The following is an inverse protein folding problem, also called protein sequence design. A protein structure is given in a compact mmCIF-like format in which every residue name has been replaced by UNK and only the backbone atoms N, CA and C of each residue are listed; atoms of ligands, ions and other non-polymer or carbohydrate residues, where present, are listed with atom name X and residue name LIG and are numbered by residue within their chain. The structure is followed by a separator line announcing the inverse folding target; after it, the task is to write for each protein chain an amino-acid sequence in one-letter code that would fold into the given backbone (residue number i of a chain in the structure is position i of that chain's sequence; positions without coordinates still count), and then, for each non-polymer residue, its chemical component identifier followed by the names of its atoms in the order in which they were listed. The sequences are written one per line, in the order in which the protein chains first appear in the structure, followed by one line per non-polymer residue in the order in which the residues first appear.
data_IF_233122881879
#
_entry.id   IF_233122881879
#
_cell.length_a   1.000
_cell.length_b   1.000
_cell.length_c   1.000
_cell.angle_alpha   90.00
_cell.angle_beta   90.00
_cell.angle_gamma   90.00
#
_symmetry.space_group_name_H-M   'P 1'
#
loop_
_entity.id
_entity.type
_entity.pdbx_description
1 polymer ?
#
# COMPACT_ATOMS: atom_id res chain seq x y z
N UNK A 1 -25.97 44.20 30.48
CA UNK A 1 -24.49 43.45 31.04
C UNK A 1 -24.85 41.87 30.64
N UNK A 2 -24.30 41.20 29.33
CA UNK A 2 -23.58 39.74 29.54
C UNK A 2 -22.60 39.67 27.73
N UNK A 3 -21.89 39.80 27.76
CA UNK A 3 -21.23 39.55 26.81
C UNK A 3 -21.58 38.14 26.09
N UNK A 4 -21.56 37.72 25.32
CA UNK A 4 -21.74 36.52 24.61
C UNK A 4 -20.79 36.35 23.47
N UNK A 5 -19.18 35.89 24.14
CA UNK A 5 -18.53 35.51 23.75
C UNK A 5 -18.61 34.26 22.87
N UNK A 6 -18.47 34.64 21.44
CA UNK A 6 -18.77 33.52 20.62
C UNK A 6 -17.30 33.09 20.17
N UNK A 7 -16.89 31.73 20.43
CA UNK A 7 -15.77 30.95 20.14
C UNK A 7 -15.61 31.08 18.66
N UNK A 8 -15.10 31.75 17.79
CA UNK A 8 -15.19 31.72 17.18
C UNK A 8 -13.99 30.82 16.21
N UNK A 9 -14.60 29.33 16.00
CA UNK A 9 -13.96 28.51 15.45
C UNK A 9 -12.46 28.70 14.72
N UNK A 10 -11.39 27.79 14.71
CA UNK A 10 -10.30 28.14 13.90
C UNK A 10 -10.94 28.03 12.76
N UNK A 11 -10.97 28.57 11.71
CA UNK A 11 -10.99 28.59 9.93
C UNK A 11 -9.63 28.08 10.19
N UNK A 12 -9.61 26.84 8.87
CA UNK A 12 -8.03 26.10 8.90
C UNK A 12 -7.31 27.05 8.36
N UNK A 13 -6.30 27.36 8.29
CA UNK A 13 -4.86 28.25 8.24
C UNK A 13 -4.84 27.98 6.75
N UNK A 14 -5.29 29.27 5.73
CA UNK A 14 -4.52 29.18 4.39
C UNK A 14 -3.17 28.33 3.90
N UNK A 15 -3.07 26.99 4.45
CA UNK A 15 -1.48 26.60 4.09
C UNK A 15 -1.89 26.63 2.64
N UNK A 16 -0.50 27.84 2.47
CA UNK A 16 0.44 27.88 0.71
C UNK A 16 0.30 26.85 0.41
N UNK A 17 0.21 26.99 -1.16
CA UNK A 17 0.74 25.80 -2.28
C UNK A 17 1.74 25.02 -1.83
N UNK A 18 3.03 25.53 -1.59
CA UNK A 18 4.08 25.60 -1.40
C UNK A 18 4.31 24.20 -0.20
N UNK A 19 3.60 24.73 1.12
CA UNK A 19 4.10 24.20 2.44
C UNK A 19 2.68 22.69 2.38
N UNK A 20 1.92 22.75 1.55
CA UNK A 20 1.18 21.65 1.18
C UNK A 20 1.30 20.55 0.21
N UNK A 21 2.37 21.29 -0.76
CA UNK A 21 3.39 20.26 -1.68
C UNK A 21 4.52 19.73 -0.70
N UNK A 22 4.99 20.36 0.33
CA UNK A 22 6.16 20.30 0.86
C UNK A 22 5.62 18.95 2.06
N UNK A 23 4.65 19.07 2.45
CA UNK A 23 3.84 18.01 3.70
C UNK A 23 3.40 16.87 2.92
N UNK A 24 3.03 16.87 1.60
CA UNK A 24 2.86 15.59 0.56
C UNK A 24 4.39 14.64 0.66
N UNK A 25 4.80 15.46 0.20
CA UNK A 25 6.36 14.78 -0.05
C UNK A 25 6.58 14.55 1.29
N UNK A 26 6.98 14.87 2.19
CA UNK A 26 7.81 14.24 3.79
C UNK A 26 6.78 13.52 4.08
N UNK A 27 5.43 13.46 3.63
CA UNK A 27 4.42 11.88 4.04
C UNK A 27 5.33 10.84 3.68
N UNK A 28 6.01 10.68 2.63
CA UNK A 28 6.58 9.84 1.92
C UNK A 28 8.18 9.45 2.58
N UNK A 29 8.64 8.19 2.73
CA UNK A 29 9.77 7.37 3.12
C UNK A 29 10.74 8.39 2.73
N UNK A 30 11.91 8.81 3.44
CA UNK A 30 12.98 9.89 3.02
C UNK A 30 13.22 9.04 1.31
N UNK A 31 13.95 8.11 1.56
CA UNK A 31 14.33 7.60 0.77
C UNK A 31 14.13 7.98 -0.80
N UNK A 32 12.96 8.09 -1.08
CA UNK A 32 12.00 7.87 -1.89
C UNK A 32 11.39 9.81 -2.35
N UNK A 33 11.26 10.79 -1.20
CA UNK A 33 11.24 11.71 -1.36
C UNK A 33 11.59 12.47 -2.40
N UNK A 34 13.11 12.55 -2.90
CA UNK A 34 13.67 13.43 -4.26
C UNK A 34 12.72 12.82 -5.82
N UNK A 35 12.79 11.41 -6.00
CA UNK A 35 12.12 11.13 -7.07
C UNK A 35 10.76 11.30 -7.03
N UNK A 36 10.20 11.87 -5.95
CA UNK A 36 8.44 12.13 -6.18
C UNK A 36 8.62 13.84 -5.59
N UNK A 37 9.62 14.52 -5.47
CA UNK A 37 9.81 15.89 -5.73
C UNK A 37 10.56 16.28 -7.58
N UNK A 38 10.66 15.32 -7.99
CA UNK A 38 11.17 15.48 -9.02
C UNK A 38 9.43 15.53 -9.99
N UNK A 39 9.23 14.40 -9.82
CA UNK A 39 8.17 13.90 -10.60
C UNK A 39 6.77 15.01 -10.70
N UNK A 40 6.58 15.16 -9.02
CA UNK A 40 5.63 16.26 -8.64
C UNK A 40 5.89 17.51 -9.47
N UNK A 41 7.06 18.10 -9.64
CA UNK A 41 7.12 18.91 -10.28
C UNK A 41 7.05 19.31 -12.01
N UNK A 42 6.39 18.01 -12.78
CA UNK A 42 6.26 18.30 -13.94
C UNK A 42 4.97 18.70 -14.02
N UNK A 43 3.87 18.24 -13.23
CA UNK A 43 2.44 18.27 -13.00
C UNK A 43 1.82 18.36 -11.84
N UNK A 44 0.93 19.26 -11.67
CA UNK A 44 0.14 19.89 -10.49
C UNK A 44 -1.03 18.12 -9.92
N UNK A 45 -1.65 17.70 -10.98
CA UNK A 45 -2.38 16.23 -11.42
C UNK A 45 -1.43 15.72 -10.37
N UNK A 46 -0.09 15.15 -10.70
CA UNK A 46 0.62 14.29 -9.75
C UNK A 46 1.18 14.46 -8.37
N UNK A 47 0.57 15.99 -8.22
CA UNK A 47 0.41 16.71 -6.56
C UNK A 47 -0.60 15.32 -5.47
N UNK A 48 -1.48 15.94 -6.15
CA UNK A 48 -3.01 15.41 -6.04
C UNK A 48 -2.97 13.83 -5.74
N UNK A 49 -2.29 12.86 -6.20
CA UNK A 49 -1.68 11.67 -5.83
C UNK A 49 -1.88 11.40 -5.17
N UNK A 50 -0.70 12.37 -4.14
CA UNK A 50 -0.36 12.01 -2.69
C UNK A 50 -1.24 12.21 -1.92
N UNK A 51 -2.24 12.39 -1.79
CA UNK A 51 -3.58 12.49 -1.32
C UNK A 51 -5.00 11.26 -1.66
N UNK A 52 -4.57 11.37 -3.20
CA UNK A 52 -6.21 10.48 -3.56
C UNK A 52 -5.44 8.93 -3.66
N UNK A 53 -4.26 8.82 -4.33
CA UNK A 53 -3.89 7.37 -4.71
C UNK A 53 -2.23 7.42 -4.26
N UNK A 54 -1.78 7.45 -3.52
CA UNK A 54 -0.37 7.32 -2.86
C UNK A 54 0.38 6.24 -3.39
N UNK A 55 -0.06 4.99 -3.78
CA UNK A 55 0.69 4.22 -4.48
C UNK A 55 0.92 4.12 -5.99
N UNK A 56 0.36 4.57 -6.39
CA UNK A 56 0.13 5.46 -8.03
C UNK A 56 1.14 6.51 -8.14
N UNK A 57 1.23 7.29 -7.66
CA UNK A 57 2.63 8.19 -7.43
C UNK A 57 3.68 7.61 -7.35
N UNK A 58 3.55 6.54 -6.06
CA UNK A 58 4.69 5.61 -5.66
C UNK A 58 5.34 5.06 -7.21
N UNK A 59 4.44 4.35 -7.34
CA UNK A 59 4.82 3.64 -8.74
C UNK A 59 5.78 4.00 -10.18
N UNK A 60 4.85 5.48 -10.00
CA UNK A 60 5.01 6.21 -11.29
C UNK A 60 7.03 6.59 -10.96
N UNK A 61 6.84 7.10 -9.81
CA UNK A 61 8.18 8.22 -9.53
C UNK A 61 9.60 6.59 -9.17
N UNK A 62 9.13 5.54 -8.20
CA UNK A 62 10.16 4.29 -8.44
C UNK A 62 10.33 3.13 -9.36
N UNK A 63 9.53 3.30 -10.83
CA UNK A 63 9.74 3.46 -11.47
C UNK A 63 9.39 1.49 -11.79
N UNK A 64 8.16 1.22 -11.33
CA UNK A 64 7.42 0.09 -11.13
C UNK A 64 6.95 -0.09 -12.66
N UNK A 65 6.95 -0.89 -13.11
CA UNK A 65 6.58 -1.68 -14.07
C UNK A 65 7.37 -1.29 -15.71
N UNK A 66 6.87 -1.54 -16.85
CA UNK A 66 7.66 -1.26 -17.76
C UNK A 66 7.75 0.81 -18.25
N UNK A 67 8.93 1.17 -18.92
CA UNK A 67 8.78 2.16 -19.18
C UNK A 67 7.40 2.90 -19.89
N UNK A 68 7.16 1.53 -20.72
CA UNK A 68 5.89 2.53 -21.79
C UNK A 68 4.63 2.07 -20.70
N UNK A 69 4.04 1.40 -20.31
CA UNK A 69 3.05 1.29 -19.12
C UNK A 69 3.04 2.75 -18.39
N UNK A 70 4.04 3.62 -17.66
CA UNK A 70 4.58 4.27 -16.47
C UNK A 70 4.25 5.41 -17.32
N UNK A 71 4.56 5.64 -18.44
CA UNK A 71 3.83 6.80 -19.62
C UNK A 71 2.93 6.98 -19.90
N UNK A 72 2.18 5.90 -19.99
CA UNK A 72 0.70 5.67 -20.36
C UNK A 72 0.18 6.69 -19.36
N UNK A 73 0.15 6.06 -17.77
CA UNK A 73 -0.47 5.92 -17.17
C UNK A 73 0.38 7.22 -16.46
N UNK A 74 1.18 8.61 -16.92
CA UNK A 74 1.23 9.51 -16.97
C UNK A 74 0.38 10.53 -17.43
N UNK A 75 0.24 9.86 -19.14
CA UNK A 75 -0.29 10.45 -19.89
C UNK A 75 -2.23 10.40 -19.28
N UNK A 76 -2.42 9.43 -18.35
CA UNK A 76 -3.76 9.57 -18.14
C UNK A 76 -3.81 10.65 -16.76
N UNK A 77 -3.18 10.31 -15.75
CA UNK A 77 -3.26 11.60 -15.13
C UNK A 77 -3.13 12.30 -15.41
N UNK A 78 -2.28 13.01 -15.99
CA UNK A 78 -2.02 14.77 -16.41
C UNK A 78 -3.11 14.66 -17.27
N UNK A 79 -3.87 14.23 -18.11
CA UNK A 79 -5.20 14.46 -18.88
C UNK A 79 -6.14 14.27 -17.96
N UNK A 80 -5.90 14.36 -16.90
CA UNK A 80 -7.38 14.24 -16.04
C UNK A 80 -8.35 13.23 -15.94
N UNK A 81 -7.96 11.79 -16.88
CA UNK A 81 -8.68 10.74 -16.57
C UNK A 81 -8.79 10.64 -15.25
N UNK A 82 -9.71 8.95 -15.10
CA UNK A 82 -10.51 8.50 -14.34
C UNK A 82 -9.09 7.70 -13.08
N UNK A 83 -8.65 7.72 -11.98
CA UNK A 83 -7.56 7.33 -11.36
C UNK A 83 -7.25 5.86 -11.77
N UNK A 84 -8.68 5.11 -11.57
CA UNK A 84 -8.76 3.92 -12.33
C UNK A 84 -8.27 2.93 -13.50
N UNK A 85 -8.47 3.93 -14.36
CA UNK A 85 -7.98 3.60 -15.67
C UNK A 85 -6.21 4.26 -16.07
N UNK A 86 -5.66 5.17 -14.84
CA UNK A 86 -4.25 5.38 -14.73
C UNK A 86 -3.87 3.97 -14.27
N UNK A 87 -4.31 3.18 -12.79
CA UNK A 87 -4.06 2.14 -12.17
C UNK A 87 -4.09 0.87 -12.95
N UNK A 88 -5.08 0.77 -14.30
CA UNK A 88 -5.48 -0.52 -14.69
C UNK A 88 -4.19 -0.59 -15.86
N UNK A 89 -3.65 0.52 -16.33
CA UNK A 89 -2.50 0.65 -17.12
C UNK A 89 -1.13 0.24 -16.79
N UNK A 90 -1.20 0.54 -15.27
CA UNK A 90 -0.03 -0.15 -14.41
C UNK A 90 0.08 -1.27 -13.61
N UNK A 91 -1.41 -2.14 -14.05
CA UNK A 91 -1.68 -2.97 -13.70
C UNK A 91 -1.66 -3.19 -11.87
N UNK A 92 -1.74 -2.07 -11.44
CA UNK A 92 -1.78 -1.51 -9.98
C UNK A 92 -2.71 -2.46 -9.20
N UNK A 93 -2.95 -2.59 -8.24
CA UNK A 93 -3.98 -3.35 -7.59
C UNK A 93 -4.78 -1.70 -6.79
N UNK A 94 -6.00 -1.63 -7.05
CA UNK A 94 -7.31 -0.32 -6.50
C UNK A 94 -7.22 -0.55 -5.44
N UNK A 95 -7.02 -1.60 -4.47
CA UNK A 95 -6.95 -1.46 -3.01
C UNK A 95 -6.26 -0.62 -2.08
N UNK A 96 -4.27 -0.33 -2.99
CA UNK A 96 -3.67 0.14 -2.44
C UNK A 96 -3.75 1.41 -2.45
N UNK A 97 -4.74 2.35 -2.95
CA UNK A 97 -5.04 3.48 -2.83
C UNK A 97 -5.71 4.10 -1.28
N UNK A 98 -5.89 2.75 -0.52
CA UNK A 98 -6.49 3.00 1.09
C UNK A 98 -4.98 3.05 1.92
N UNK A 99 -4.08 2.68 1.41
CA UNK A 99 -2.84 3.04 2.30
C UNK A 99 -2.23 4.00 2.26
N UNK A 100 -1.71 4.91 3.29
CA UNK A 100 -0.92 5.62 3.08
C UNK A 100 0.82 5.88 2.48
N UNK A 101 0.95 7.02 2.08
CA UNK A 101 2.25 7.45 1.55
C UNK A 101 3.28 6.56 2.71
N UNK A 102 3.24 6.57 3.94
CA UNK A 102 4.46 6.33 4.64
C UNK A 102 4.20 4.74 4.57
N UNK A 103 3.39 3.72 4.08
CA UNK A 103 3.39 2.28 3.37
C UNK A 103 4.21 1.81 2.29
N UNK A 104 4.80 2.86 2.39
CA UNK A 104 5.32 2.51 0.73
C UNK A 104 6.77 3.06 1.16
N UNK A 105 8.13 2.24 1.28
CA UNK A 105 8.84 2.55 1.71
C UNK A 105 10.22 1.18 0.84
N UNK A 106 9.99 0.70 0.25
CA UNK A 106 10.27 -0.41 -0.83
C UNK A 106 9.62 -0.29 -2.51
N UNK A 107 10.41 -1.02 -3.40
CA UNK A 107 9.85 -1.08 -4.85
C UNK A 107 8.19 -2.23 -4.69
N UNK A 108 7.30 -1.27 -5.64
CA UNK A 108 6.38 -2.50 -4.87
C UNK A 108 6.18 -3.51 -5.46
N UNK A 109 5.91 -5.04 -4.71
CA UNK A 109 5.97 -6.07 -5.54
C UNK A 109 4.48 -5.87 -6.46
N UNK A 110 4.81 -6.89 -7.31
CA UNK A 110 3.38 -7.38 -8.17
C UNK A 110 2.31 -7.74 -6.98
N UNK A 111 1.24 -7.42 -6.86
CA UNK A 111 -0.02 -7.30 -6.28
C UNK A 111 -1.16 -7.82 -7.20
N UNK A 112 -1.68 -8.67 -6.56
CA UNK A 112 -3.62 -9.21 -7.02
C UNK A 112 -4.07 -7.92 -7.34
N UNK A 113 -4.41 -7.87 -8.41
CA UNK A 113 -5.85 -6.97 -9.12
C UNK A 113 -6.81 -7.93 -9.26
N UNK A 114 -6.98 -9.16 -8.55
CA UNK A 114 -8.49 -9.52 -8.31
C UNK A 114 -9.29 -8.75 -7.26
N UNK A 115 -10.59 -8.82 -7.74
CA UNK A 115 -11.53 -7.66 -6.94
C UNK A 115 -11.66 -8.45 -5.41
N UNK A 116 -12.06 -9.63 -5.38
CA UNK A 116 -12.87 -10.06 -4.31
C UNK A 116 -11.69 -10.09 -3.32
N UNK A 117 -10.48 -10.36 -3.21
CA UNK A 117 -9.18 -9.88 -2.74
C UNK A 117 -8.84 -8.75 -2.37
N UNK A 118 -9.21 -7.52 -3.12
CA UNK A 118 -8.91 -6.33 -3.36
C UNK A 118 -9.85 -5.75 -2.04
N UNK A 119 -11.47 -6.53 -2.35
CA UNK A 119 -12.44 -5.46 -1.12
C UNK A 119 -12.19 -6.20 0.48
N UNK A 120 -11.67 -7.60 0.38
CA UNK A 120 -11.87 -8.14 1.75
C UNK A 120 -9.89 -7.68 2.20
N UNK A 121 -8.98 -7.58 1.33
CA UNK A 121 -7.62 -6.96 1.95
C UNK A 121 -7.47 -5.56 2.35
N UNK A 122 -8.40 -4.51 1.88
CA UNK A 122 -8.78 -3.33 2.13
C UNK A 122 -9.39 -2.98 3.24
N UNK A 123 -10.22 -3.59 3.95
CA UNK A 123 -10.92 -3.48 5.07
C UNK A 123 -9.95 -4.41 6.72
N UNK A 124 -8.44 -4.65 5.93
CA UNK A 124 -7.68 -5.23 6.82
C UNK A 124 -6.37 -4.12 7.12
N UNK A 125 -6.79 -3.31 6.07
CA UNK A 125 -5.20 -2.44 6.44
C UNK A 125 -4.92 -2.33 8.03
N UNK A 126 -4.38 -2.21 8.76
CA UNK A 126 -4.19 -1.57 9.48
C UNK A 126 -4.42 -0.27 10.08
N UNK A 127 -5.10 0.42 11.32
CA UNK A 127 -5.60 1.61 11.87
C UNK A 127 -4.39 2.60 12.33
N UNK A 128 -3.33 1.52 12.76
CA UNK A 128 -2.00 2.24 13.29
C UNK A 128 -0.81 2.57 11.49
N UNK A 129 -0.65 3.53 10.69
CA UNK A 129 0.10 3.44 10.23
C UNK A 129 1.38 3.20 10.17
N UNK A 130 2.08 3.15 10.84
CA UNK A 130 3.36 2.72 11.48
C UNK A 130 3.60 1.57 11.04
N UNK A 131 2.58 0.67 11.06
CA UNK A 131 2.53 -0.77 11.01
C UNK A 131 2.57 -1.50 8.87
N UNK A 132 1.88 -0.20 8.49
CA UNK A 132 1.22 0.05 7.22
C UNK A 132 2.68 -0.51 6.18
N UNK A 133 3.61 -0.15 6.21
CA UNK A 133 4.86 -0.88 5.66
C UNK A 133 5.40 -2.73 6.06
N UNK A 134 5.15 -3.02 7.08
CA UNK A 134 5.57 -3.85 7.23
C UNK A 134 4.36 -5.20 7.03
N UNK A 135 3.16 -4.72 7.37
CA UNK A 135 2.10 -5.05 7.11
C UNK A 135 1.88 -5.30 5.04
N UNK A 136 1.94 -4.85 4.50
CA UNK A 136 1.98 -4.53 3.30
C UNK A 136 3.18 -5.38 2.56
N UNK A 137 4.32 -5.66 3.43
CA UNK A 137 5.44 -6.20 2.66
C UNK A 137 5.00 -7.86 3.05
N UNK A 138 4.42 -8.66 4.28
CA UNK A 138 4.14 -9.59 4.77
C UNK A 138 3.03 -9.82 4.16
N UNK A 139 2.18 -9.09 4.05
CA UNK A 139 0.91 -9.72 2.71
C UNK A 139 1.67 -9.82 1.89
N UNK A 140 2.06 -8.92 0.81
CA UNK A 140 2.36 -9.27 -0.57
C UNK A 140 3.41 -10.91 -0.63
N UNK A 141 4.74 -10.79 0.19
CA UNK A 141 4.91 -12.09 0.74
C UNK A 141 3.85 -13.15 0.98
N UNK A 142 2.99 -12.93 1.76
CA UNK A 142 2.38 -14.33 2.03
C UNK A 142 1.54 -14.83 1.13
N UNK A 143 1.16 -13.67 0.32
CA UNK A 143 0.10 -13.74 -1.58
C UNK A 143 1.55 -13.99 -2.22
N UNK A 144 2.09 -14.11 -2.40
CA UNK A 144 2.98 -14.98 -3.61
C UNK A 144 3.24 -16.17 -2.97
N UNK A 145 3.85 -16.45 -1.71
CA UNK A 145 4.18 -17.11 -1.42
C UNK A 145 3.14 -18.95 -1.16
N UNK A 146 1.84 -18.21 -0.60
CA UNK A 146 0.98 -19.06 -0.39
C UNK A 146 -0.01 -19.17 -0.60
N UNK A 147 -0.73 -17.98 -1.64
CA UNK A 147 -1.56 -17.73 -2.12
C UNK A 147 -2.80 -16.70 -1.48
N UNK A 148 -3.70 -16.25 -2.05
CA UNK A 148 -4.77 -14.99 -1.60
C UNK A 148 -4.73 -15.24 -0.08
N UNK A 149 -5.52 -16.94 0.38
CA UNK A 149 -6.07 -16.90 1.49
C UNK A 149 -5.43 -17.02 2.49
N UNK A 150 -3.77 -17.48 2.28
CA UNK A 150 -2.88 -17.38 3.04
C UNK A 150 -3.10 -15.28 3.80
N UNK A 151 -2.68 -15.04 2.55
CA UNK A 151 -2.57 -13.15 2.98
C UNK A 151 -3.82 -12.60 3.72
N UNK A 152 -4.93 -13.44 3.84
CA UNK A 152 -5.83 -12.63 3.69
C UNK A 152 -5.84 -13.06 5.34
N UNK A 153 -5.97 -14.19 5.95
CA UNK A 153 -5.43 -14.74 7.22
C UNK A 153 -4.52 -13.75 8.19
N UNK A 154 -3.06 -14.01 7.66
CA UNK A 154 -2.03 -13.28 8.07
C UNK A 154 -2.36 -11.11 8.37
N UNK A 155 -3.63 -10.93 7.43
CA UNK A 155 -3.34 -9.54 7.04
C UNK A 155 -4.39 -9.44 8.99
N UNK A 156 -5.16 -10.48 9.01
CA UNK A 156 -6.02 -10.15 10.42
C UNK A 156 -4.81 -10.33 11.77
N UNK A 157 -3.39 -10.84 11.67
CA UNK A 157 -3.04 -11.43 13.08
C UNK A 157 -1.74 -9.82 13.20
N UNK A 158 -2.61 -9.10 14.04
CA UNK A 158 -1.63 -8.13 14.63
C UNK A 158 -0.31 -8.52 14.91
N UNK A 159 -0.65 -9.45 15.85
CA UNK A 159 0.99 -9.73 16.70
C UNK A 159 1.81 -10.59 15.83
N UNK A 160 1.10 -11.22 14.97
CA UNK A 160 2.31 -12.03 13.36
C UNK A 160 2.88 -10.50 12.60
N UNK A 161 2.34 -9.81 12.51
CA UNK A 161 2.51 -8.26 11.94
C UNK A 161 3.53 -8.15 12.68
N UNK A 162 3.32 -7.86 13.61
CA UNK A 162 4.32 -7.29 14.60
C UNK A 162 5.86 -8.12 15.26
N UNK A 163 5.18 -9.43 14.96
CA UNK A 163 6.58 -10.10 15.25
C UNK A 163 7.87 -10.12 14.81
N UNK A 164 9.15 -10.63 15.23
CA UNK A 164 10.40 -10.87 14.36
C UNK A 164 9.69 -11.49 13.00
N UNK A 165 10.73 -11.30 12.04
CA UNK A 165 11.08 -11.20 10.98
C UNK A 165 10.54 -13.28 10.51
N UNK A 166 11.57 -13.57 11.45
CA UNK A 166 11.83 -15.20 11.29
C UNK A 166 10.51 -15.97 12.00
N UNK A 167 9.79 -15.45 12.82
CA UNK A 167 8.63 -16.16 13.58
C UNK A 167 7.74 -16.29 11.67
N UNK A 168 7.74 -14.96 11.19
CA UNK A 168 6.63 -14.82 9.96
C UNK A 168 6.96 -15.79 9.07
N UNK A 169 8.67 -15.54 9.14
CA UNK A 169 8.93 -16.58 7.70
C UNK A 169 8.76 -18.15 8.55
N UNK A 170 8.74 -18.65 9.49
CA UNK A 170 8.20 -19.47 9.98
C UNK A 170 7.30 -20.04 9.42
N UNK A 171 6.00 -19.34 9.92
CA UNK A 171 4.74 -19.35 9.52
C UNK A 171 3.84 -19.51 7.93
N UNK A 172 4.68 -18.87 7.14
CA UNK A 172 4.96 -18.26 5.88
C UNK A 172 5.37 -19.91 5.20
N UNK A 173 6.35 -20.50 5.60
CA UNK A 173 6.81 -21.86 5.48
C UNK A 173 5.98 -22.94 6.04
N UNK A 174 5.26 -22.83 6.98
CA UNK A 174 4.35 -23.70 7.52
C UNK A 174 2.90 -23.90 6.69
N UNK A 175 2.72 -22.46 6.10
CA UNK A 175 1.50 -22.43 5.26
C UNK A 175 1.62 -23.24 3.68
N UNK A 176 2.89 -23.11 3.37
CA UNK A 176 3.49 -23.32 2.15
C UNK A 176 3.39 -24.88 2.31
N UNK A 177 3.98 -25.61 3.27
CA UNK A 177 4.11 -26.93 2.98
C UNK A 177 2.81 -27.87 3.53
N UNK A 178 1.74 -26.79 3.77
CA UNK A 178 0.54 -27.17 4.17
C UNK A 178 -0.38 -27.23 2.41
N UNK A 179 -0.09 -26.38 1.72
CA UNK A 179 -0.54 -27.14 0.65
C UNK A 179 -0.01 -27.57 -0.75
N UNK A 180 1.55 -27.62 -0.57
CA UNK A 180 2.70 -28.82 -1.25
C UNK A 180 2.11 -29.68 -0.85
N UNK A 181 1.26 -31.10 -2.09
CA UNK A 181 1.56 -32.47 -1.64
C UNK A 181 3.06 -32.76 -2.01
N UNK A 182 3.88 -33.45 -1.41
CA UNK A 182 5.19 -34.24 -1.82
C UNK A 182 6.23 -34.00 -1.19
N UNK A 183 6.60 -32.58 -0.72
CA UNK A 183 7.79 -32.65 0.09
C UNK A 183 7.95 -33.28 1.52
N UNK A 184 8.86 -33.66 1.62
CA UNK A 184 9.53 -33.88 3.50
C UNK A 184 8.61 -33.38 4.54
N UNK A 185 8.42 -31.75 4.31
CA UNK A 185 7.80 -30.76 5.06
C UNK A 185 6.57 -31.09 5.33
N UNK A 186 5.83 -31.40 4.32
CA UNK A 186 4.51 -31.50 4.10
C UNK A 186 4.08 -32.88 5.14
N UNK A 187 4.84 -33.68 5.08
CA UNK A 187 4.91 -34.84 5.60
C UNK A 187 4.76 -34.63 7.02
N UNK A 188 6.03 -34.27 7.79
CA UNK A 188 6.42 -33.75 9.02
C UNK A 188 5.58 -33.01 9.36
N UNK A 189 4.45 -32.39 9.10
CA UNK A 189 3.36 -31.56 9.91
C UNK A 189 2.49 -32.28 10.25
N UNK A 190 2.14 -32.02 11.40
CA UNK A 190 1.08 -32.46 12.52
C UNK A 190 -0.15 -32.38 12.08
N UNK A 191 -0.27 -30.94 11.93
CA UNK A 191 -1.71 -30.53 11.62
C UNK A 191 -0.84 -29.10 10.45
N UNK A 192 -2.04 -29.47 9.32
CA UNK A 192 -1.81 -28.33 7.97
C UNK A 192 -2.68 -27.22 8.37
N UNK A 193 -1.75 -26.02 8.00
CA UNK A 193 -2.41 -24.76 7.80
C UNK A 193 -3.71 -24.90 7.25
N UNK A 194 -4.99 -23.95 7.41
CA UNK A 194 -5.91 -23.94 7.11
C UNK A 194 -6.76 -22.31 7.11
N UNK A 195 -7.27 -21.99 6.26
CA UNK A 195 -7.92 -20.47 6.45
C UNK A 195 -8.99 -20.41 7.34
N UNK A 196 -9.46 -20.99 7.94
CA UNK A 196 -10.05 -20.77 9.04
C UNK A 196 -9.61 -20.79 10.49
N UNK A 197 -8.30 -21.47 10.71
CA UNK A 197 -7.82 -21.26 11.97
C UNK A 197 -7.62 -19.74 12.27
#
# INVERSE_FOLDING_TARGET
MTAVTSERGLAPQDESAAARRLRRIDAFHPDHRRFIADLTRCAPALEDLADSFPALLFALATGYATPPLRERAFELVSAGAPLREAADALQLAWWLRKLPPQAFVAPLPPLSTDHDFGLRIAGLIPRDHRLAPVWLARVAYAHEACGPRYALWLARQDDLIASAEEFFMFMAAWAWFSSQEGPLGHRLLRKPWHADM
#
